data_IF_755551326586
#
_entry.id   IF_755551326586
#
_cell.length_a   1.000
_cell.length_b   1.000
_cell.length_c   1.000
_cell.angle_alpha   90.00
_cell.angle_beta   90.00
_cell.angle_gamma   90.00
#
_symmetry.space_group_name_H-M   'P 1'
#
loop_
_entity.id
_entity.type
_entity.pdbx_description
1 polymer ?
#
# COMPACT_ATOMS: atom_id res chain seq x y z
N UNK A 1 74.91 -16.52 19.70
CA UNK A 1 74.15 -17.27 19.42
C UNK A 1 72.61 -16.94 19.43
N UNK A 2 71.79 -16.60 18.35
CA UNK A 2 71.07 -15.85 18.21
C UNK A 2 69.58 -16.54 18.85
N UNK A 3 68.78 -16.36 19.67
CA UNK A 3 67.80 -17.57 20.21
C UNK A 3 66.54 -17.69 19.16
N UNK A 4 66.41 -18.67 18.91
CA UNK A 4 65.31 -19.52 17.90
C UNK A 4 64.14 -18.43 18.35
N UNK A 5 63.40 -18.09 16.77
CA UNK A 5 62.21 -17.61 16.97
C UNK A 5 60.92 -18.23 17.55
N UNK A 6 60.35 -17.87 18.36
CA UNK A 6 59.12 -18.64 19.27
C UNK A 6 58.15 -18.80 17.71
N UNK A 7 57.70 -20.40 18.11
CA UNK A 7 56.39 -20.89 17.31
C UNK A 7 55.97 -19.88 16.91
N UNK A 8 55.47 -19.28 15.76
CA UNK A 8 54.07 -18.31 15.29
C UNK A 8 53.42 -19.49 15.11
N UNK A 9 52.29 -19.40 16.20
CA UNK A 9 50.85 -19.75 16.24
C UNK A 9 50.26 -19.10 14.65
N UNK A 10 50.27 -19.88 13.64
CA UNK A 10 49.36 -19.50 12.31
C UNK A 10 47.77 -19.73 12.36
N UNK A 11 47.52 -20.64 13.35
CA UNK A 11 46.03 -20.56 13.79
C UNK A 11 45.22 -19.26 14.24
N UNK A 12 45.67 -18.27 15.34
CA UNK A 12 45.72 -17.41 16.06
C UNK A 12 45.85 -16.16 14.65
N UNK A 13 46.68 -16.14 13.88
CA UNK A 13 47.01 -15.69 12.58
C UNK A 13 45.82 -15.46 11.79
N UNK A 14 45.55 -16.74 11.09
CA UNK A 14 44.25 -17.36 10.16
C UNK A 14 43.15 -16.58 10.59
N UNK A 15 43.04 -17.02 12.17
CA UNK A 15 41.58 -16.65 12.62
C UNK A 15 41.19 -15.11 12.80
N UNK A 16 41.99 -14.62 12.75
CA UNK A 16 42.36 -13.03 12.90
C UNK A 16 41.96 -12.44 11.17
N UNK A 17 41.96 -13.27 10.15
CA UNK A 17 42.04 -12.96 8.79
C UNK A 17 40.83 -13.51 8.13
N UNK A 18 40.08 -14.44 9.13
CA UNK A 18 39.00 -14.81 8.79
C UNK A 18 37.68 -13.84 9.61
N UNK A 19 38.30 -13.32 10.74
CA UNK A 19 37.50 -12.46 11.09
C UNK A 19 37.12 -11.14 10.80
N UNK A 20 38.82 -10.94 10.08
CA UNK A 20 38.69 -9.55 9.55
C UNK A 20 37.24 -9.74 8.08
N UNK A 21 37.57 -11.10 7.40
CA UNK A 21 37.09 -10.70 6.32
C UNK A 21 35.55 -10.78 6.64
N UNK A 22 35.12 -11.89 7.61
CA UNK A 22 33.75 -11.85 8.25
C UNK A 22 33.15 -10.07 8.23
N UNK A 23 34.22 -9.76 9.13
CA UNK A 23 33.71 -8.00 8.99
C UNK A 23 33.04 -7.59 8.22
N UNK A 24 34.10 -7.54 7.20
CA UNK A 24 34.05 -6.76 5.79
C UNK A 24 32.80 -7.01 5.15
N UNK A 25 32.56 -8.33 5.30
CA UNK A 25 31.60 -8.80 4.48
C UNK A 25 30.10 -8.50 5.18
N UNK A 26 29.86 -7.82 6.39
CA UNK A 26 28.62 -8.06 7.47
C UNK A 26 28.95 -6.16 7.09
N UNK A 27 29.45 -5.52 7.34
CA UNK A 27 29.65 -4.24 7.31
C UNK A 27 29.24 -3.90 5.88
N UNK A 28 30.11 -4.46 4.61
CA UNK A 28 29.15 -4.27 3.41
C UNK A 28 27.75 -4.12 3.35
N UNK A 29 27.35 -5.84 3.81
CA UNK A 29 26.08 -6.10 3.35
C UNK A 29 25.10 -5.10 4.53
N UNK A 30 25.42 -4.60 5.59
CA UNK A 30 24.67 -3.72 6.31
C UNK A 30 24.24 -2.51 5.48
N UNK A 31 25.41 -2.12 5.05
CA UNK A 31 25.31 -0.45 4.49
C UNK A 31 24.50 -0.48 2.95
N UNK A 32 24.67 -1.60 2.55
CA UNK A 32 23.71 -2.23 1.39
C UNK A 32 22.18 -2.30 2.00
N UNK A 33 21.86 -2.75 2.87
CA UNK A 33 20.33 -2.99 3.06
C UNK A 33 20.67 -1.19 3.69
N UNK A 34 21.18 -0.30 4.16
CA UNK A 34 20.60 0.81 4.75
C UNK A 34 20.57 1.64 3.41
N UNK A 35 20.82 1.71 2.45
CA UNK A 35 20.61 2.15 1.10
C UNK A 35 19.33 1.52 0.22
N UNK A 36 19.27 0.94 0.47
CA UNK A 36 17.86 0.38 0.15
C UNK A 36 16.87 0.55 0.52
N UNK A 37 16.78 0.44 2.31
CA UNK A 37 15.77 0.99 3.07
C UNK A 37 15.95 2.90 2.68
N UNK A 38 16.71 3.28 2.38
CA UNK A 38 15.90 4.88 2.05
C UNK A 38 15.48 5.06 0.62
N UNK A 39 16.12 3.91 -0.44
CA UNK A 39 15.82 4.48 -1.73
C UNK A 39 14.24 3.84 -1.88
N UNK A 40 14.06 2.74 -0.84
CA UNK A 40 12.20 2.00 -0.99
C UNK A 40 11.59 3.77 -0.38
N UNK A 41 11.50 4.78 -0.99
CA UNK A 41 10.33 5.34 -0.27
C UNK A 41 8.93 4.89 0.72
N UNK A 42 9.09 4.87 1.40
CA UNK A 42 7.62 4.19 1.99
C UNK A 42 6.60 4.66 0.85
N UNK A 43 6.34 3.66 -0.36
CA UNK A 43 4.68 4.03 -0.57
C UNK A 43 4.21 4.19 0.68
N UNK A 44 3.71 4.83 0.67
CA UNK A 44 1.85 5.06 1.33
C UNK A 44 1.49 4.35 1.13
N UNK A 45 1.81 2.32 1.78
CA UNK A 45 0.82 1.43 1.41
C UNK A 45 -0.59 2.02 1.94
N UNK A 46 -1.50 2.06 0.75
CA UNK A 46 -2.39 3.05 1.12
C UNK A 46 -3.26 2.52 2.19
N UNK A 47 -2.70 3.17 3.60
CA UNK A 47 -3.22 2.60 4.24
C UNK A 47 -5.04 2.74 4.52
N UNK A 48 -5.47 1.13 4.84
CA UNK A 48 -6.88 0.62 4.49
C UNK A 48 -6.99 1.29 5.78
N UNK A 49 -6.97 3.06 6.32
CA UNK A 49 -7.27 3.15 7.37
C UNK A 49 -8.73 3.00 8.23
N UNK A 50 -8.65 1.88 8.43
CA UNK A 50 -9.57 1.24 9.55
C UNK A 50 -11.19 2.07 9.65
N UNK A 51 -11.31 2.34 8.22
CA UNK A 51 -12.55 2.93 8.18
C UNK A 51 -13.49 2.44 6.72
N UNK A 52 -14.31 2.30 6.65
CA UNK A 52 -15.20 1.74 5.64
C UNK A 52 -14.83 2.24 4.21
N UNK A 53 -14.96 1.32 3.76
CA UNK A 53 -14.63 1.66 2.39
C UNK A 53 -15.43 2.93 1.39
N UNK A 54 -15.20 3.73 0.61
CA UNK A 54 -16.21 4.42 -0.44
C UNK A 54 -17.50 3.94 -0.75
N UNK A 55 -17.43 2.36 -1.00
CA UNK A 55 -18.33 1.71 -1.55
C UNK A 55 -19.37 1.18 -0.16
N UNK A 56 -18.40 0.78 0.90
CA UNK A 56 -18.99 0.65 2.34
C UNK A 56 -20.43 1.64 2.62
N UNK A 57 -19.41 3.08 2.87
CA UNK A 57 -20.26 4.10 3.00
C UNK A 57 -21.67 4.02 2.03
N UNK A 58 -21.30 3.96 0.72
CA UNK A 58 -22.24 4.08 -0.14
C UNK A 58 -23.10 3.38 -0.11
N UNK A 59 -22.41 2.06 0.40
CA UNK A 59 -23.99 1.21 0.37
C UNK A 59 -24.96 1.12 1.82
N UNK A 60 -24.16 1.65 3.05
CA UNK A 60 -24.89 1.88 4.09
C UNK A 60 -25.68 3.19 4.13
N UNK A 61 -25.63 4.01 2.86
CA UNK A 61 -26.31 5.46 2.75
C UNK A 61 -27.99 4.58 1.99
N UNK A 62 -28.01 2.82 1.74
CA UNK A 62 -29.06 2.57 0.91
C UNK A 62 -29.75 3.35 -0.53
N UNK A 63 -28.86 3.12 -1.27
CA UNK A 63 -28.96 4.25 -2.75
C UNK A 63 -29.99 3.40 -3.07
N UNK A 64 -31.23 4.17 -3.69
CA UNK A 64 -32.22 4.17 -4.60
C UNK A 64 -32.05 3.40 -6.05
N UNK A 65 -31.92 2.44 -6.35
CA UNK A 65 -32.03 1.96 -7.49
C UNK A 65 -32.36 2.13 -8.80
N UNK A 66 -32.12 3.02 -9.88
CA UNK A 66 -32.82 3.41 -10.77
C UNK A 66 -33.59 1.96 -11.60
N UNK A 67 -34.54 2.43 -11.59
CA UNK A 67 -35.14 0.60 -12.91
C UNK A 67 -35.44 0.86 -14.00
N UNK A 68 -34.57 2.04 -14.58
CA UNK A 68 -34.93 2.46 -16.00
C UNK A 68 -35.95 3.28 -16.23
N UNK A 69 -36.65 3.69 -15.41
CA UNK A 69 -37.80 4.86 -15.59
C UNK A 69 -38.02 5.36 -16.84
N UNK A 70 -38.93 5.56 -17.38
CA UNK A 70 -38.60 6.05 -18.93
C UNK A 70 -39.48 7.61 -18.53
N UNK A 71 -40.18 8.13 -17.23
CA UNK A 71 -40.07 9.30 -16.85
C UNK A 71 -38.82 10.16 -16.35
N UNK A 72 -39.06 11.30 -17.41
CA UNK A 72 -38.13 12.30 -16.84
C UNK A 72 -37.83 12.51 -15.39
N UNK A 73 -39.55 12.69 -14.46
CA UNK A 73 -39.48 13.56 -13.02
C UNK A 73 -38.69 12.22 -12.66
N UNK A 74 -39.15 11.17 -12.44
CA UNK A 74 -38.61 10.27 -11.44
C UNK A 74 -37.02 9.63 -11.82
N UNK A 75 -36.36 10.20 -13.14
CA UNK A 75 -35.03 10.13 -13.40
C UNK A 75 -34.47 11.45 -12.83
N UNK A 76 -35.30 12.36 -12.77
CA UNK A 76 -33.94 13.55 -12.10
C UNK A 76 -34.59 13.72 -10.58
N UNK A 77 -35.39 12.92 -9.73
CA UNK A 77 -35.33 12.70 -8.49
C UNK A 77 -34.80 11.69 -8.01
N UNK A 78 -34.19 10.28 -8.92
CA UNK A 78 -33.43 9.71 -8.62
C UNK A 78 -32.42 10.59 -9.04
N UNK A 79 -31.51 10.51 -9.60
CA UNK A 79 -30.47 11.34 -9.88
C UNK A 79 -30.41 12.85 -8.54
N UNK A 80 -30.97 13.30 -8.38
CA UNK A 80 -31.13 14.18 -7.18
C UNK A 80 -30.44 13.52 -5.61
N UNK A 81 -31.40 12.00 -5.45
CA UNK A 81 -31.14 11.67 -4.54
C UNK A 81 -29.46 10.74 -4.40
N UNK A 82 -29.17 10.12 -5.31
CA UNK A 82 -27.83 9.74 -5.49
C UNK A 82 -26.96 10.81 -5.42
N UNK A 83 -26.90 12.09 -6.08
CA UNK A 83 -26.44 13.71 -6.09
C UNK A 83 -25.80 13.66 -4.58
N UNK A 84 -27.34 13.64 -3.39
CA UNK A 84 -27.01 14.02 -2.00
C UNK A 84 -26.19 13.07 -1.51
N UNK A 85 -26.28 11.76 -2.13
CA UNK A 85 -25.57 10.72 -1.47
C UNK A 85 -23.86 10.77 -1.47
N UNK A 86 -23.34 11.29 -2.98
CA UNK A 86 -22.31 11.76 -3.04
C UNK A 86 -22.07 12.93 -2.36
N UNK A 87 -22.17 13.99 -2.28
CA UNK A 87 -22.05 14.86 -1.77
C UNK A 87 -21.72 14.56 0.20
N UNK A 88 -22.56 13.68 0.84
CA UNK A 88 -22.80 13.19 2.25
C UNK A 88 -21.00 12.30 2.11
N UNK A 89 -21.10 11.60 1.40
CA UNK A 89 -19.79 10.57 1.39
C UNK A 89 -18.78 10.96 1.30
N UNK A 90 -18.56 12.39 0.59
CA UNK A 90 -17.31 13.02 0.33
C UNK A 90 -16.40 12.47 -0.57
N UNK A 91 -17.23 12.03 -1.84
CA UNK A 91 -16.54 10.95 -3.06
C UNK A 91 -15.76 11.99 -4.02
N UNK A 92 -14.63 11.48 -4.56
CA UNK A 92 -14.26 12.31 -5.52
C UNK A 92 -14.91 12.23 -6.97
N UNK A 93 -14.70 12.70 -7.97
CA UNK A 93 -15.17 12.71 -9.53
C UNK A 93 -14.94 10.83 -9.71
N UNK A 94 -13.83 10.64 -9.48
CA UNK A 94 -13.48 9.27 -9.90
C UNK A 94 -14.23 8.18 -9.36
N UNK A 95 -14.40 8.35 -7.90
CA UNK A 95 -15.40 7.74 -7.21
C UNK A 95 -16.70 7.51 -7.58
N UNK A 96 -17.31 8.74 -8.15
CA UNK A 96 -18.65 8.89 -8.37
C UNK A 96 -18.60 8.06 -9.68
N UNK A 97 -17.90 7.99 -10.82
CA UNK A 97 -18.24 7.46 -11.56
C UNK A 97 -18.41 6.01 -11.69
N UNK A 98 -17.59 5.27 -10.82
CA UNK A 98 -17.06 3.88 -10.24
C UNK A 98 -18.40 3.40 -9.28
N UNK A 99 -19.15 4.70 -8.96
CA UNK A 99 -20.35 4.41 -8.35
C UNK A 99 -21.47 4.36 -8.85
N UNK A 100 -21.53 5.10 -9.71
CA UNK A 100 -23.04 5.71 -10.53
C UNK A 100 -23.08 4.43 -11.45
N UNK A 101 -22.01 3.89 -12.43
CA UNK A 101 -22.04 2.53 -13.20
C UNK A 101 -22.46 1.19 -11.93
N UNK A 102 -21.80 1.41 -10.96
CA UNK A 102 -22.54 0.28 -10.05
C UNK A 102 -23.94 0.52 -9.89
N UNK A 103 -24.67 1.53 -9.85
CA UNK A 103 -25.98 1.64 -10.04
C UNK A 103 -26.63 1.20 -10.97
N UNK A 104 -25.92 1.43 -12.01
CA UNK A 104 -26.93 1.83 -13.92
C UNK A 104 -26.61 0.26 -13.74
N UNK A 105 -26.06 -0.93 -13.44
CA UNK A 105 -25.66 -2.34 -13.66
C UNK A 105 -26.51 -2.94 -13.18
N UNK A 106 -27.13 -2.36 -11.77
CA UNK A 106 -28.58 -3.62 -10.92
C UNK A 106 -29.77 -3.44 -11.73
N UNK A 107 -29.89 -2.44 -13.08
CA UNK A 107 -31.06 -2.78 -13.61
C UNK A 107 -31.10 -3.35 -15.48
N UNK A 108 -29.91 -4.37 -15.51
CA UNK A 108 -29.62 -5.00 -16.29
C UNK A 108 -29.93 -6.74 -16.18
N UNK A 109 -31.14 -6.69 -16.00
CA UNK A 109 -31.68 -8.24 -16.39
C UNK A 109 -33.25 -7.98 -16.24
#
# INVERSE_FOLDING_TARGET
>A
MLPPPPPVDYGVFMQGLVQAMQTQTHTQAALQAQLEAQTQVPVPQAQDHGGPSIMERFKRMSPTSFKGESDPLLSESWMREIKKIFRAIRCTEDDKVTLATYMLQVCAI
#
